data_IF_378617186545
#
_entry.id   IF_378617186545
#
_cell.length_a   1.000
_cell.length_b   1.000
_cell.length_c   1.000
_cell.angle_alpha   90.00
_cell.angle_beta   90.00
_cell.angle_gamma   90.00
#
_symmetry.space_group_name_H-M   'P 1'
#
loop_
_entity.id
_entity.type
_entity.pdbx_description
1 polymer ?
#
# COMPACT_ATOMS: atom_id res chain seq x y z
N UNK A 1 15.51 -16.06 -4.83
CA UNK A 1 14.93 -14.64 -4.72
C UNK A 1 14.16 -14.19 -5.50
N UNK A 2 12.63 -13.86 -5.23
CA UNK A 2 11.74 -13.31 -5.83
C UNK A 2 11.90 -12.05 -6.37
N UNK A 3 11.99 -11.31 -7.45
CA UNK A 3 12.15 -10.16 -8.30
C UNK A 3 10.75 -9.29 -7.30
N UNK A 4 11.22 -8.55 -6.94
CA UNK A 4 10.40 -6.80 -6.03
C UNK A 4 9.49 -6.63 -7.48
N UNK A 5 8.38 -6.36 -7.23
CA UNK A 5 7.57 -5.60 -7.95
C UNK A 5 8.25 -4.09 -8.72
N UNK A 6 7.97 -3.46 -9.58
CA UNK A 6 8.59 -2.11 -10.08
C UNK A 6 7.66 -1.38 -9.35
N UNK A 7 8.01 -0.06 -9.11
CA UNK A 7 7.65 1.11 -8.46
C UNK A 7 5.51 1.40 -9.21
N UNK A 8 6.06 1.24 -10.37
CA UNK A 8 4.78 1.64 -10.71
C UNK A 8 3.81 0.82 -11.26
N UNK A 9 4.27 -0.57 -10.86
CA UNK A 9 3.16 -1.64 -10.65
C UNK A 9 1.87 -1.55 -9.73
N UNK A 10 0.51 -1.74 -10.43
CA UNK A 10 -0.39 -2.36 -9.38
C UNK A 10 -0.15 -3.48 -8.75
N UNK A 11 -0.22 -3.92 -7.70
CA UNK A 11 -0.49 -5.11 -6.47
C UNK A 11 -1.53 -5.44 -5.91
N UNK A 12 -1.54 -6.65 -5.98
CA UNK A 12 -2.96 -7.36 -5.07
C UNK A 12 -1.94 -7.68 -3.47
N UNK A 13 -2.93 -7.31 -2.73
CA UNK A 13 -1.74 -6.83 -1.50
C UNK A 13 -2.96 -6.87 -0.09
N UNK A 14 -2.37 -7.32 1.00
CA UNK A 14 -3.22 -7.43 2.19
C UNK A 14 -2.36 -6.72 3.62
N UNK A 15 -3.03 -6.42 4.56
CA UNK A 15 -2.34 -5.90 6.19
C UNK A 15 -2.56 -6.85 7.11
N UNK A 16 -1.32 -6.64 7.85
CA UNK A 16 -1.26 -7.57 8.74
C UNK A 16 -2.21 -6.94 10.19
N UNK A 17 -2.14 -5.49 9.65
CA UNK A 17 -2.91 -4.60 11.09
C UNK A 17 -3.48 -3.46 10.29
N UNK A 18 -4.44 -3.04 11.34
CA UNK A 18 -4.84 -1.71 10.95
C UNK A 18 -3.61 -0.70 10.70
N UNK A 19 -3.64 -0.04 9.43
CA UNK A 19 -2.56 0.89 8.68
C UNK A 19 -3.46 2.44 7.94
N UNK A 20 -3.31 3.50 8.34
CA UNK A 20 -3.79 4.25 8.22
C UNK A 20 -2.73 5.27 7.68
N UNK A 21 -2.60 6.85 7.56
CA UNK A 21 -2.01 7.79 6.98
C UNK A 21 -1.49 6.84 5.20
N UNK A 22 -1.50 6.69 4.71
CA UNK A 22 -0.96 6.08 3.48
C UNK A 22 -1.49 7.50 2.74
N UNK A 23 -0.27 7.51 1.85
CA UNK A 23 -0.67 8.54 0.62
C UNK A 23 -0.08 7.91 -0.52
N UNK A 24 -1.52 7.82 -1.24
CA UNK A 24 -1.73 7.18 -2.82
C UNK A 24 -1.16 8.48 -3.65
N UNK A 25 -0.44 7.58 -4.64
CA UNK A 25 -0.10 8.94 -5.81
C UNK A 25 -1.37 9.75 -6.45
N UNK A 26 -2.30 9.04 -6.40
CA UNK A 26 -3.87 9.49 -7.21
C UNK A 26 -4.26 10.52 -6.54
N UNK A 27 -3.90 10.62 -5.54
CA UNK A 27 -4.82 11.56 -4.41
C UNK A 27 -4.77 12.83 -4.83
N UNK A 28 -5.53 13.53 -4.49
CA UNK A 28 -5.31 14.93 -4.49
C UNK A 28 -4.47 15.82 -3.30
N UNK A 29 -3.03 16.04 -3.96
CA UNK A 29 -2.08 16.39 -3.14
C UNK A 29 -2.04 17.14 -1.64
N UNK A 30 -3.60 18.21 -2.13
CA UNK A 30 -3.97 19.45 -1.20
C UNK A 30 -4.60 18.84 -0.15
N UNK A 31 -5.19 17.56 -0.36
CA UNK A 31 -6.05 16.90 0.55
C UNK A 31 -5.69 15.91 1.52
N UNK A 32 -4.71 16.49 2.63
CA UNK A 32 -4.29 15.80 3.85
C UNK A 32 -5.30 15.01 4.33
N UNK A 33 -7.02 15.16 4.21
CA UNK A 33 -8.13 14.91 4.73
C UNK A 33 -8.38 13.34 3.90
N UNK A 34 -8.12 12.70 2.59
CA UNK A 34 -8.00 11.39 2.02
C UNK A 34 -6.76 10.63 1.84
N UNK A 35 -6.16 10.15 3.39
CA UNK A 35 -5.18 9.12 3.43
C UNK A 35 -6.24 7.71 3.67
N UNK A 36 -5.55 6.91 2.99
CA UNK A 36 -5.70 5.63 2.70
C UNK A 36 -5.85 4.95 3.97
N UNK A 37 -6.90 4.24 4.45
CA UNK A 37 -7.07 3.32 5.45
C UNK A 37 -6.87 1.81 4.72
N UNK A 38 -5.79 0.73 5.55
CA UNK A 38 -6.12 -0.53 5.36
C UNK A 38 -6.72 -1.54 6.53
N UNK A 39 -7.98 -2.03 6.20
CA UNK A 39 -8.23 -2.76 7.23
C UNK A 39 -7.63 -4.18 7.25
N UNK A 40 -6.97 -4.53 8.13
CA UNK A 40 -6.55 -6.07 8.06
C UNK A 40 -7.40 -7.27 7.96
N UNK A 41 -6.27 -8.08 6.94
CA UNK A 41 -6.91 -9.14 5.90
C UNK A 41 -7.30 -8.51 4.88
N UNK A 42 -8.07 -7.48 4.67
CA UNK A 42 -9.00 -7.08 3.13
C UNK A 42 -7.51 -6.96 2.15
N UNK A 43 -8.34 -7.26 0.94
CA UNK A 43 -7.70 -7.46 -0.51
C UNK A 43 -7.83 -6.14 -0.80
N UNK A 44 -6.37 -5.33 -1.17
CA UNK A 44 -6.59 -4.62 -1.70
C UNK A 44 -5.76 -3.98 -3.19
N UNK A 45 -6.00 -3.47 -3.76
CA UNK A 45 -5.13 -3.25 -5.15
C UNK A 45 -4.79 -1.73 -5.34
N UNK A 46 -3.53 -2.21 -5.80
CA UNK A 46 -2.46 -0.76 -5.15
C UNK A 46 -1.21 -0.35 -5.83
N UNK A 47 -0.44 1.02 -6.09
CA UNK A 47 -0.08 1.10 -6.83
C UNK A 47 1.54 0.58 -5.77
N UNK A 48 2.61 0.13 -6.33
CA UNK A 48 3.60 -0.69 -5.03
C UNK A 48 4.58 0.47 -4.68
N UNK A 49 4.68 1.75 -5.14
CA UNK A 49 5.24 2.68 -5.21
C UNK A 49 4.54 3.68 -3.77
N UNK A 50 3.64 3.65 -3.20
CA UNK A 50 2.76 3.79 -2.17
C UNK A 50 2.77 2.92 -0.92
N UNK A 51 2.68 1.63 -0.98
CA UNK A 51 3.21 1.23 -0.24
C UNK A 51 4.46 0.15 0.50
N UNK A 52 5.31 0.49 -0.67
CA UNK A 52 6.88 0.18 -0.71
C UNK A 52 6.93 0.10 0.61
N UNK A 53 7.36 1.45 1.40
CA UNK A 53 8.11 1.11 2.84
C UNK A 53 7.18 0.01 3.94
N UNK A 54 5.86 -0.23 3.90
CA UNK A 54 5.10 -0.90 4.51
C UNK A 54 4.97 -2.57 4.22
N UNK A 55 5.35 -2.58 2.95
CA UNK A 55 5.83 -4.13 2.75
C UNK A 55 7.06 -4.28 3.08
N UNK A 56 8.40 -3.37 2.67
CA UNK A 56 9.72 -3.89 3.23
C UNK A 56 10.05 -3.88 4.87
N UNK A 57 8.65 -3.22 5.44
CA UNK A 57 8.93 -3.62 6.96
C UNK A 57 7.83 -4.46 7.40
N UNK A 58 7.62 -5.27 6.51
CA UNK A 58 6.75 -6.25 6.43
C UNK A 58 5.06 -6.57 7.11
N UNK A 59 4.92 -4.97 7.22
CA UNK A 59 3.62 -5.00 7.58
C UNK A 59 2.33 -5.05 6.66
N UNK A 60 2.82 -5.17 5.42
CA UNK A 60 1.57 -5.31 4.19
C UNK A 60 2.18 -7.11 3.63
N UNK A 61 1.70 -7.68 3.10
CA UNK A 61 2.05 -9.11 2.26
C UNK A 61 1.24 -8.57 0.63
N UNK A 62 2.14 -8.85 -0.07
CA UNK A 62 1.93 -8.96 -1.10
C UNK A 62 1.47 -10.46 -1.72
N UNK A 63 0.66 -10.37 -2.76
CA UNK A 63 -0.08 -11.79 -3.14
C UNK A 63 -0.12 -12.01 -4.65
#
# INVERSE_FOLDING_TARGET
MVPEPLLDTFVLCRSKEYLTGIQLEDGPVDDRSKLFEMEPGVLYFICYKSIKALVESGKIDLL
#
